data_IF_087447655329
#
_entry.id   IF_087447655329
#
_cell.length_a   1.000
_cell.length_b   1.000
_cell.length_c   1.000
_cell.angle_alpha   90.00
_cell.angle_beta   90.00
_cell.angle_gamma   90.00
#
_symmetry.space_group_name_H-M   'P 1'
#
loop_
_entity.id
_entity.type
_entity.pdbx_description
1 polymer ?
#
# COMPACT_ATOMS: atom_id res chain seq x y z
N UNK A 1 38.76 -14.63 -27.33
CA UNK A 1 37.17 -15.40 -26.66
C UNK A 1 36.83 -13.81 -26.10
N UNK A 2 35.89 -13.69 -26.65
CA UNK A 2 35.23 -12.51 -26.23
C UNK A 2 34.68 -12.67 -24.37
N UNK A 3 35.32 -11.59 -23.78
CA UNK A 3 35.74 -11.58 -22.34
C UNK A 3 33.88 -11.00 -22.34
N UNK A 4 32.81 -11.51 -22.01
CA UNK A 4 31.65 -11.35 -21.18
C UNK A 4 31.88 -10.06 -20.60
N UNK A 5 30.83 -9.08 -20.71
CA UNK A 5 30.97 -7.69 -19.90
C UNK A 5 31.33 -8.54 -18.10
N UNK A 6 31.60 -7.51 -17.15
CA UNK A 6 31.43 -8.06 -15.77
C UNK A 6 30.26 -7.08 -15.33
N UNK A 7 29.37 -7.59 -15.85
CA UNK A 7 27.69 -7.00 -15.47
C UNK A 7 27.43 -6.10 -14.03
N UNK A 8 28.45 -6.63 -13.05
CA UNK A 8 28.29 -5.67 -11.56
C UNK A 8 29.45 -4.63 -11.51
N UNK A 9 30.48 -4.77 -11.78
CA UNK A 9 31.24 -3.46 -12.52
C UNK A 9 30.45 -2.42 -13.49
N UNK A 10 29.93 -3.24 -14.31
CA UNK A 10 28.71 -1.89 -15.22
C UNK A 10 27.68 -1.17 -15.09
N UNK A 11 26.90 -1.58 -13.79
CA UNK A 11 26.05 -1.61 -12.35
C UNK A 11 27.08 -0.40 -11.69
N UNK A 12 28.05 -1.07 -11.03
CA UNK A 12 28.55 -0.09 -10.23
C UNK A 12 29.15 1.33 -10.41
N UNK A 13 29.92 1.19 -11.82
CA UNK A 13 29.91 2.30 -12.89
C UNK A 13 28.87 3.75 -13.07
N UNK A 14 27.53 2.94 -13.38
CA UNK A 14 26.73 3.33 -14.06
C UNK A 14 25.71 4.48 -12.91
N UNK A 15 26.22 3.69 -11.39
CA UNK A 15 25.37 4.11 -10.47
C UNK A 15 24.93 6.01 -10.67
N UNK A 16 25.98 6.31 -10.67
CA UNK A 16 25.98 8.18 -10.77
C UNK A 16 26.46 8.39 -11.89
N UNK A 17 25.72 7.64 -13.08
CA UNK A 17 26.48 7.98 -15.03
C UNK A 17 25.70 9.47 -14.76
N UNK A 18 25.85 10.42 -16.01
CA UNK A 18 25.79 11.90 -16.36
C UNK A 18 24.19 11.09 -16.88
N UNK A 19 23.44 12.67 -16.10
CA UNK A 19 21.64 11.97 -16.93
C UNK A 19 21.76 12.61 -18.43
N UNK A 20 22.14 13.70 -18.63
CA UNK A 20 22.04 13.81 -19.86
C UNK A 20 22.08 12.91 -21.04
N UNK A 21 23.50 12.31 -20.89
CA UNK A 21 23.88 10.81 -21.84
C UNK A 21 23.59 9.91 -21.78
N UNK A 22 23.22 9.31 -20.21
CA UNK A 22 21.81 8.49 -19.93
C UNK A 22 21.08 8.37 -20.81
N UNK A 23 20.29 9.83 -20.80
CA UNK A 23 18.72 9.82 -21.21
C UNK A 23 18.88 10.06 -22.64
N UNK A 24 20.14 10.18 -23.26
CA UNK A 24 20.08 9.79 -25.11
C UNK A 24 20.33 8.36 -25.46
N UNK A 25 21.05 8.00 -25.28
CA UNK A 25 21.55 6.35 -24.79
C UNK A 25 19.48 5.88 -24.30
N UNK A 26 18.64 6.30 -23.10
CA UNK A 26 17.78 5.64 -23.43
C UNK A 26 16.82 5.97 -24.12
N UNK A 27 16.96 7.54 -24.64
CA UNK A 27 15.81 7.91 -25.59
C UNK A 27 16.12 6.41 -26.96
N UNK A 28 17.37 6.30 -27.42
CA UNK A 28 17.60 5.91 -28.66
C UNK A 28 17.49 4.66 -28.54
N UNK A 29 17.34 3.88 -27.58
CA UNK A 29 17.01 2.67 -27.04
C UNK A 29 15.70 2.27 -27.12
N UNK A 30 14.72 3.63 -26.52
CA UNK A 30 13.08 3.14 -26.68
C UNK A 30 12.71 4.11 -27.97
N UNK A 31 13.43 3.55 -28.84
CA UNK A 31 13.37 4.76 -30.30
C UNK A 31 12.05 3.82 -31.11
N UNK A 32 10.86 3.72 -30.93
CA UNK A 32 9.44 3.69 -31.03
C UNK A 32 9.54 4.16 -32.53
N UNK A 33 8.58 3.57 -33.56
CA UNK A 33 8.39 3.82 -34.63
C UNK A 33 7.09 4.92 -34.60
N UNK A 34 6.95 5.51 -35.56
CA UNK A 34 5.90 6.97 -35.67
C UNK A 34 3.98 5.54 -35.24
N UNK A 35 3.89 4.43 -35.96
CA UNK A 35 3.51 3.85 -36.09
C UNK A 35 2.81 3.05 -34.82
N UNK A 36 3.86 2.56 -34.32
CA UNK A 36 3.42 1.98 -32.75
C UNK A 36 3.35 2.61 -31.69
N UNK A 37 3.99 4.24 -31.74
CA UNK A 37 4.01 5.00 -30.46
C UNK A 37 2.20 5.41 -30.94
N UNK A 38 1.51 5.72 -31.98
CA UNK A 38 0.08 5.89 -32.35
C UNK A 38 -0.60 4.40 -31.95
N UNK A 39 -0.26 3.73 -32.25
CA UNK A 39 -1.36 2.21 -31.69
C UNK A 39 -0.99 2.17 -29.96
N UNK A 40 0.16 2.33 -29.60
CA UNK A 40 0.40 2.58 -27.94
C UNK A 40 -0.72 3.38 -27.21
N UNK A 41 -0.77 5.15 -28.22
CA UNK A 41 -1.66 6.24 -27.59
C UNK A 41 -3.26 5.85 -28.03
N UNK A 42 -3.48 5.05 -28.77
CA UNK A 42 -4.68 4.74 -29.05
C UNK A 42 -5.33 3.44 -27.88
N UNK A 43 -4.60 2.59 -28.01
CA UNK A 43 -4.81 1.36 -26.75
C UNK A 43 -4.64 1.74 -25.35
N UNK A 44 -3.82 3.02 -25.13
CA UNK A 44 -3.55 3.85 -23.79
C UNK A 44 -4.92 4.44 -23.43
N UNK A 45 -5.42 5.33 -24.73
CA UNK A 45 -6.97 6.08 -24.27
C UNK A 45 -8.09 5.37 -24.33
N UNK A 46 -8.24 4.11 -25.01
CA UNK A 46 -9.24 3.10 -24.91
C UNK A 46 -9.12 2.52 -22.98
N UNK A 47 -7.99 2.40 -23.09
CA UNK A 47 -7.56 1.77 -21.45
C UNK A 47 -8.08 3.15 -19.83
N UNK A 48 -7.66 4.38 -20.50
CA UNK A 48 -8.34 5.22 -19.86
C UNK A 48 -9.69 5.79 -19.87
N UNK A 49 -10.50 5.76 -20.92
CA UNK A 49 -11.92 5.71 -21.01
C UNK A 49 -12.00 4.47 -20.49
N UNK A 50 -12.21 3.53 -20.39
CA UNK A 50 -12.55 2.32 -19.96
C UNK A 50 -12.74 2.88 -18.38
N UNK A 51 -11.68 3.02 -17.70
CA UNK A 51 -11.14 3.68 -16.46
C UNK A 51 -12.56 4.64 -16.19
N UNK A 52 -12.29 5.52 -16.73
CA UNK A 52 -13.43 6.70 -16.68
C UNK A 52 -14.44 6.54 -16.67
N UNK A 53 -15.03 5.56 -17.14
CA UNK A 53 -16.28 4.91 -17.19
C UNK A 53 -17.02 4.12 -16.52
N UNK A 54 -16.29 3.79 -15.88
CA UNK A 54 -16.52 2.79 -14.24
C UNK A 54 -17.29 3.67 -13.42
N UNK A 55 -18.82 3.12 -13.43
CA UNK A 55 -19.75 4.07 -12.98
C UNK A 55 -19.75 3.83 -11.23
N UNK A 56 -18.54 3.11 -10.20
CA UNK A 56 -18.45 2.96 -9.16
C UNK A 56 -17.11 3.28 -8.37
N UNK A 57 -16.64 4.00 -8.67
CA UNK A 57 -15.36 4.60 -8.12
C UNK A 57 -15.39 4.41 -6.70
N UNK A 58 -14.57 3.65 -6.62
CA UNK A 58 -14.06 3.10 -5.01
C UNK A 58 -13.29 4.01 -3.98
N UNK A 59 -14.18 4.20 -3.00
CA UNK A 59 -14.06 5.01 -1.79
C UNK A 59 -12.67 6.00 -1.91
N UNK A 60 -11.81 4.77 -1.79
CA UNK A 60 -10.53 5.65 -1.85
C UNK A 60 -10.22 6.67 -3.55
N UNK A 61 -10.87 5.88 -4.55
CA UNK A 61 -10.28 7.18 -5.95
C UNK A 61 -11.26 8.32 -5.60
N UNK A 62 -12.49 8.27 -5.07
CA UNK A 62 -13.36 9.69 -4.77
C UNK A 62 -12.37 10.55 -3.48
N UNK A 63 -11.84 9.73 -3.02
CA UNK A 63 -11.45 10.15 -1.60
C UNK A 63 -9.53 11.07 -2.34
N UNK A 64 -9.28 10.16 -3.02
CA UNK A 64 -7.69 10.84 -3.79
C UNK A 64 -8.20 11.63 -4.84
N UNK A 65 -8.90 11.96 -5.68
CA UNK A 65 -9.48 12.70 -6.56
C UNK A 65 -10.11 14.11 -5.90
N UNK A 66 -10.33 13.68 -4.73
CA UNK A 66 -10.82 15.43 -3.57
C UNK A 66 -9.58 16.01 -3.10
N UNK A 67 -8.68 15.02 -2.50
CA UNK A 67 -7.71 15.38 -1.56
C UNK A 67 -6.09 15.15 -2.43
N UNK A 68 -5.98 14.23 -2.45
CA UNK A 68 -4.79 13.95 -3.42
C UNK A 68 -3.93 13.58 -2.21
N UNK A 69 -2.67 12.46 -2.80
CA UNK A 69 -2.29 11.90 -1.97
C UNK A 69 -0.88 12.66 -1.44
N UNK A 70 -0.53 13.82 -2.15
CA UNK A 70 0.46 14.72 -2.12
C UNK A 70 0.07 15.78 -1.32
N UNK A 71 -1.02 15.56 -1.10
CA UNK A 71 -1.27 17.08 0.64
C UNK A 71 -1.11 16.81 1.98
N UNK A 72 -0.97 17.61 2.82
CA UNK A 72 -0.81 17.37 3.97
C UNK A 72 -2.57 16.40 4.93
N UNK A 73 -3.43 16.80 4.22
CA UNK A 73 -4.45 15.86 4.33
C UNK A 73 -4.81 14.42 4.18
N UNK A 74 -4.40 14.57 2.52
CA UNK A 74 -4.06 12.98 2.28
C UNK A 74 -3.04 12.13 2.96
N UNK A 75 -2.00 12.47 3.10
CA UNK A 75 -0.95 12.33 3.88
C UNK A 75 -1.29 11.37 5.38
N UNK A 76 -1.89 12.91 6.39
CA UNK A 76 -3.32 12.89 7.98
C UNK A 76 -3.52 11.50 7.17
N UNK A 77 -4.84 11.21 6.68
CA UNK A 77 -6.00 10.25 6.65
C UNK A 77 -5.10 8.93 6.25
N UNK A 78 -4.13 9.09 5.10
CA UNK A 78 -3.13 7.43 5.18
C UNK A 78 -2.82 6.98 6.53
N UNK A 79 -2.07 7.86 7.15
CA UNK A 79 -1.50 7.53 8.50
C UNK A 79 -2.59 6.85 9.32
N UNK A 80 -3.43 7.72 9.08
CA UNK A 80 -4.74 7.12 10.34
C UNK A 80 -5.45 6.07 9.93
N UNK A 81 -5.44 5.94 8.56
CA UNK A 81 -6.23 4.59 8.36
C UNK A 81 -5.06 3.42 8.47
N UNK A 82 -4.13 3.68 8.29
CA UNK A 82 -2.89 2.81 8.31
C UNK A 82 -3.29 2.42 10.02
N UNK A 83 -3.10 3.17 11.10
CA UNK A 83 -3.10 3.61 12.65
C UNK A 83 -4.30 2.84 13.04
N UNK A 84 -5.34 3.04 12.52
CA UNK A 84 -6.80 2.44 13.02
C UNK A 84 -6.78 0.94 12.82
N UNK A 85 -6.14 0.32 11.31
CA UNK A 85 -6.09 -1.12 11.39
C UNK A 85 -5.20 -1.73 12.08
N UNK A 86 -4.03 -1.29 12.93
CA UNK A 86 -3.13 -1.85 13.39
C UNK A 86 -3.30 -1.57 15.27
N UNK A 87 -4.04 -0.52 15.67
CA UNK A 87 -4.47 -0.89 16.82
C UNK A 87 -5.61 -1.11 17.12
N UNK A 88 -5.63 -2.19 18.05
CA UNK A 88 -6.65 -3.28 18.34
C UNK A 88 -7.68 -2.15 19.22
N UNK A 89 -7.17 -1.12 20.23
CA UNK A 89 -7.67 -0.69 21.39
C UNK A 89 -7.96 0.84 20.93
N UNK A 90 -9.28 1.35 21.85
CA UNK A 90 -10.02 2.14 21.12
C UNK A 90 -9.50 3.72 21.65
N UNK A 91 -8.73 3.40 22.68
CA UNK A 91 -8.29 4.76 23.55
C UNK A 91 -6.94 5.04 23.17
N UNK A 92 -6.16 4.33 22.40
CA UNK A 92 -4.90 5.00 21.51
C UNK A 92 -5.73 5.30 20.32
N UNK A 93 -6.73 4.62 20.08
CA UNK A 93 -7.34 5.09 18.41
C UNK A 93 -7.42 6.37 19.10
N UNK A 94 -8.33 7.24 20.02
CA UNK A 94 -8.64 8.11 20.43
C UNK A 94 -7.64 8.94 20.08
N UNK A 95 -6.61 8.84 21.02
CA UNK A 95 -5.38 9.57 20.90
C UNK A 95 -4.68 9.88 19.45
N UNK A 96 -4.58 8.62 18.96
CA UNK A 96 -4.37 9.19 17.57
C UNK A 96 -5.22 10.07 16.57
N UNK A 97 -6.65 9.60 16.76
CA UNK A 97 -7.41 10.93 15.86
C UNK A 97 -7.21 12.52 16.59
N UNK A 98 -6.80 12.57 17.66
CA UNK A 98 -6.77 13.82 18.52
C UNK A 98 -5.40 14.55 17.83
N UNK A 99 -4.45 13.31 17.70
CA UNK A 99 -2.88 13.83 17.32
C UNK A 99 -2.94 13.89 16.05
N UNK A 100 -3.84 13.29 15.34
CA UNK A 100 -3.71 13.31 13.64
C UNK A 100 -4.76 14.07 13.03
N UNK A 101 -5.53 14.79 13.36
CA UNK A 101 -6.85 15.50 12.58
C UNK A 101 -7.23 16.72 13.42
N UNK A 102 -6.85 16.79 14.63
CA UNK A 102 -7.20 18.12 15.27
C UNK A 102 -6.40 19.34 14.33
N UNK A 103 -4.87 19.51 14.24
CA UNK A 103 -3.96 19.97 13.58
C UNK A 103 -5.13 20.61 12.16
N UNK A 104 -5.39 19.88 11.88
CA UNK A 104 -5.52 20.52 10.23
C UNK A 104 -6.45 21.54 9.51
N UNK A 105 -6.85 21.94 9.00
CA UNK A 105 -7.42 23.29 8.60
C UNK A 105 -8.46 22.61 7.77
N UNK A 106 -9.49 21.50 7.32
CA UNK A 106 -10.10 20.73 6.61
C UNK A 106 -11.15 21.62 6.12
N UNK A 107 -11.55 22.80 6.91
CA UNK A 107 -12.85 23.31 6.58
C UNK A 107 -13.06 24.74 5.11
N UNK A 108 -11.75 24.39 4.31
CA UNK A 108 -11.74 25.04 3.04
C UNK A 108 -12.07 24.31 2.15
N UNK A 109 -12.81 22.81 1.83
CA UNK A 109 -12.94 21.73 1.06
C UNK A 109 -14.63 21.63 1.15
N UNK A 110 -15.30 22.36 1.89
CA UNK A 110 -16.94 22.13 1.82
C UNK A 110 -17.20 22.63 1.10
N UNK A 111 -17.99 21.61 0.11
CA UNK A 111 -19.24 22.13 -1.03
C UNK A 111 -18.58 21.99 -2.32
N UNK A 112 -17.77 21.29 -2.98
CA UNK A 112 -17.59 21.02 -3.93
C UNK A 112 -17.77 19.45 -4.44
N UNK A 113 -18.25 18.26 -3.79
CA UNK A 113 -18.51 16.97 -4.31
C UNK A 113 -20.15 16.34 -4.35
N UNK A 114 -19.86 16.21 -5.26
CA UNK A 114 -21.54 15.71 -5.69
C UNK A 114 -22.24 14.52 -4.84
N UNK A 115 -21.04 13.72 -4.27
CA UNK A 115 -21.60 12.89 -3.43
C UNK A 115 -21.38 12.80 -1.69
N UNK A 116 -23.10 12.02 -1.47
CA UNK A 116 -23.40 12.37 -0.03
C UNK A 116 -22.60 11.69 0.87
N UNK A 117 -21.73 10.60 0.63
CA UNK A 117 -21.44 9.06 1.07
C UNK A 117 -19.43 9.87 1.35
N UNK A 118 -19.35 10.91 0.83
CA UNK A 118 -17.82 11.37 0.93
C UNK A 118 -17.81 12.53 1.71
N UNK A 119 -19.37 13.68 1.88
CA UNK A 119 -19.56 14.44 2.39
C UNK A 119 -19.85 14.23 4.21
N UNK A 120 -19.83 12.52 4.61
CA UNK A 120 -20.07 11.72 5.60
C UNK A 120 -19.03 11.47 6.38
N UNK A 121 -17.64 11.23 5.54
CA UNK A 121 -16.12 11.35 5.85
C UNK A 121 -15.98 12.30 6.46
N UNK A 122 -15.90 13.03 5.58
CA UNK A 122 -15.99 14.96 6.26
C UNK A 122 -16.27 15.23 7.50
N UNK A 123 -17.90 14.79 7.34
CA UNK A 123 -18.06 15.10 9.04
C UNK A 123 -17.83 14.48 10.18
N UNK A 124 -17.53 13.08 9.64
CA UNK A 124 -16.53 12.08 10.43
C UNK A 124 -15.44 12.74 11.23
N UNK A 125 -14.32 13.51 10.38
CA UNK A 125 -13.50 13.68 10.78
C UNK A 125 -13.77 15.50 11.43
N UNK A 126 -14.53 15.91 11.05
CA UNK A 126 -14.92 17.50 11.46
C UNK A 126 -15.56 17.38 12.80
N UNK A 127 -15.85 16.19 13.42
CA UNK A 127 -16.67 16.06 14.72
C UNK A 127 -16.08 15.56 16.22
N UNK A 128 -14.46 15.20 15.33
CA UNK A 128 -13.44 15.05 16.63
C UNK A 128 -12.72 16.27 16.79
N UNK A 129 -12.59 17.02 15.82
CA UNK A 129 -11.55 18.72 15.81
C UNK A 129 -12.35 19.89 16.18
N UNK A 130 -14.03 19.99 16.48
CA UNK A 130 -15.06 20.75 16.92
C UNK A 130 -15.58 20.86 18.14
N UNK A 131 -15.25 20.31 18.64
CA UNK A 131 -16.17 19.82 20.54
C UNK A 131 -16.01 21.21 21.11
N UNK A 132 -14.53 21.78 20.83
CA UNK A 132 -14.24 23.15 21.29
C UNK A 132 -13.83 24.33 20.33
N UNK A 133 -14.83 25.03 20.35
CA UNK A 133 -15.37 26.90 20.22
C UNK A 133 -16.58 27.11 19.76
N UNK A 134 -17.25 27.82 20.40
CA UNK A 134 -18.52 28.69 20.48
C UNK A 134 -18.38 29.90 19.23
N UNK A 135 -19.63 30.05 18.92
CA UNK A 135 -20.16 31.21 18.20
C UNK A 135 -20.15 30.87 16.13
N UNK A 136 -21.52 30.67 15.96
CA UNK A 136 -22.03 31.54 14.84
C UNK A 136 -23.37 30.99 14.71
N UNK A 137 -24.52 31.60 14.77
CA UNK A 137 -26.09 31.33 14.24
C UNK A 137 -26.26 31.03 13.05
N UNK A 138 -26.32 30.22 12.20
CA UNK A 138 -26.62 29.85 10.87
C UNK A 138 -27.46 28.20 10.64
N UNK A 139 -28.13 28.09 9.37
CA UNK A 139 -29.02 26.72 9.04
C UNK A 139 -28.48 25.63 9.19
N UNK A 140 -27.46 25.87 10.10
CA UNK A 140 -26.48 24.73 10.90
C UNK A 140 -26.89 23.93 11.73
N UNK A 141 -28.09 25.12 12.41
CA UNK A 141 -28.59 24.89 13.61
C UNK A 141 -29.72 23.89 14.44
N UNK A 142 -30.38 23.49 12.86
CA UNK A 142 -30.99 22.28 13.04
C UNK A 142 -30.64 21.00 12.93
N UNK A 143 -29.08 20.17 11.97
CA UNK A 143 -28.27 19.05 11.78
C UNK A 143 -27.66 19.41 13.60
N UNK A 144 -27.28 20.45 14.18
CA UNK A 144 -26.94 20.36 15.10
C UNK A 144 -27.73 19.59 16.35
N UNK A 145 -29.26 19.73 16.04
CA UNK A 145 -29.83 19.00 16.95
C UNK A 145 -30.13 17.60 16.92
N UNK A 146 -29.75 16.95 15.48
CA UNK A 146 -29.36 16.03 15.47
C UNK A 146 -28.36 14.99 15.64
N UNK A 147 -27.09 15.84 15.27
CA UNK A 147 -25.80 15.32 15.73
C UNK A 147 -25.58 15.43 17.68
N UNK A 148 -26.41 17.01 18.24
CA UNK A 148 -27.05 16.35 20.05
C UNK A 148 -27.46 15.02 19.95
N UNK A 149 -27.96 14.58 19.41
CA UNK A 149 -29.50 13.79 19.95
C UNK A 149 -28.76 12.34 19.51
N UNK A 150 -27.85 12.30 18.53
CA UNK A 150 -26.95 10.77 18.40
C UNK A 150 -25.89 10.33 19.27
N UNK A 151 -25.15 11.68 19.94
CA UNK A 151 -24.12 11.30 20.50
C UNK A 151 -22.60 11.04 19.72
N UNK A 152 -21.36 11.27 20.18
CA UNK A 152 -20.36 11.38 20.22
C UNK A 152 -19.49 10.06 19.48
N UNK A 153 -20.51 8.51 20.21
CA UNK A 153 -20.74 7.22 19.97
C UNK A 153 -20.72 6.85 18.68
N UNK A 154 -22.13 6.75 18.15
CA UNK A 154 -22.46 7.31 16.85
C UNK A 154 -21.64 7.59 15.81
N UNK A 155 -21.06 8.32 15.75
CA UNK A 155 -20.04 9.35 15.16
C UNK A 155 -18.84 8.11 15.13
N UNK A 156 -18.11 7.92 16.03
CA UNK A 156 -17.12 7.30 16.43
C UNK A 156 -17.29 5.80 15.81
N UNK A 157 -18.30 5.26 15.47
CA UNK A 157 -18.33 4.22 15.23
C UNK A 157 -18.81 4.14 13.76
N UNK A 158 -19.00 5.33 12.70
CA UNK A 158 -19.04 5.58 11.88
C UNK A 158 -17.55 6.04 11.02
N UNK A 159 -17.15 6.71 12.12
CA UNK A 159 -15.74 6.81 11.60
C UNK A 159 -14.91 5.75 11.27
N UNK A 160 -14.83 4.67 12.30
CA UNK A 160 -14.16 3.70 12.67
C UNK A 160 -14.81 2.10 11.71
N UNK A 161 -16.11 2.38 11.32
CA UNK A 161 -16.20 1.59 9.78
C UNK A 161 -16.20 1.85 8.54
N UNK A 162 -16.02 3.30 8.38
CA UNK A 162 -15.13 3.48 7.08
C UNK A 162 -14.02 3.91 7.12
N UNK A 163 -12.81 3.99 8.12
CA UNK A 163 -11.81 3.62 8.16
C UNK A 163 -11.18 2.21 7.67
N UNK A 164 -12.24 1.07 9.18
CA UNK A 164 -11.93 -0.28 8.44
C UNK A 164 -11.99 -0.89 6.74
N UNK A 165 -13.03 -0.13 6.52
CA UNK A 165 -13.39 -0.23 4.74
C UNK A 165 -12.33 0.63 3.91
N UNK A 166 -11.96 1.46 4.11
CA UNK A 166 -10.37 2.08 3.37
C UNK A 166 -9.46 1.33 3.65
N UNK A 167 -9.25 0.43 4.83
CA UNK A 167 -8.00 -0.33 5.61
C UNK A 167 -8.16 -1.23 4.50
N UNK A 168 -9.51 -2.07 3.80
CA UNK A 168 -9.93 -3.24 3.35
C UNK A 168 -9.01 -3.18 2.01
N UNK A 169 -9.16 -1.70 1.28
CA UNK A 169 -8.43 -1.34 0.12
C UNK A 169 -7.09 -1.68 -0.07
N UNK A 170 -6.66 -1.41 1.37
CA UNK A 170 -5.20 -1.36 1.46
C UNK A 170 -4.53 -2.54 1.50
N UNK A 171 -5.55 -3.24 2.63
CA UNK A 171 -4.83 -4.82 3.64
C UNK A 171 -5.65 -5.37 3.24
N UNK A 172 -5.11 -6.51 2.14
CA UNK A 172 -6.52 -7.74 1.35
C UNK A 172 -6.76 -8.38 2.50
N UNK A 173 -5.84 -8.58 3.61
CA UNK A 173 -6.56 -9.42 4.90
C UNK A 173 -5.46 -8.89 6.08
N UNK A 174 -6.19 -9.38 7.30
CA UNK A 174 -5.24 -8.90 8.60
C UNK A 174 -4.21 -10.13 8.66
N UNK A 175 -4.36 -11.55 7.99
CA UNK A 175 -3.58 -12.45 8.13
C UNK A 175 -3.56 -13.12 6.63
N UNK A 176 -2.52 -13.77 6.35
CA UNK A 176 -2.44 -14.78 4.84
C UNK A 176 -4.01 -15.69 4.57
N UNK A 177 -4.54 -16.10 5.74
CA UNK A 177 -5.76 -16.88 5.18
C UNK A 177 -7.00 -15.86 5.02
N UNK A 178 -7.19 -14.80 5.40
CA UNK A 178 -8.27 -13.83 5.02
C UNK A 178 -7.63 -13.23 3.73
N UNK A 179 -6.50 -13.08 3.50
CA UNK A 179 -6.38 -11.96 2.53
C UNK A 179 -6.14 -13.08 0.78
N UNK A 180 -6.03 -14.67 1.18
CA UNK A 180 -6.25 -15.68 0.10
C UNK A 180 -7.49 -15.65 0.38
N UNK A 181 -8.69 -15.81 1.12
CA UNK A 181 -10.07 -16.13 1.09
C UNK A 181 -10.93 -14.83 0.01
N UNK A 182 -10.27 -13.75 0.00
CA UNK A 182 -10.78 -12.95 -0.27
C UNK A 182 -10.22 -12.81 -2.13
N UNK A 183 -9.05 -12.80 -2.19
CA UNK A 183 -8.40 -12.93 -3.72
C UNK A 183 -9.10 -13.80 -4.28
N UNK A 184 -9.71 -15.22 -3.77
CA UNK A 184 -10.41 -15.83 -4.54
C UNK A 184 -11.49 -15.85 -5.60
N UNK A 185 -12.16 -14.35 -5.17
CA UNK A 185 -12.86 -13.74 -5.96
C UNK A 185 -12.57 -13.10 -7.27
N UNK A 186 -11.42 -12.49 -7.57
CA UNK A 186 -10.60 -12.26 -8.88
C UNK A 186 -10.20 -13.52 -9.15
N UNK A 187 -9.90 -13.99 -8.17
CA UNK A 187 -8.90 -15.71 -8.62
C UNK A 187 -9.66 -16.56 -10.19
N UNK A 188 -10.87 -16.61 -9.64
CA UNK A 188 -11.95 -17.33 -10.41
C UNK A 188 -11.89 -16.07 -11.60
N UNK A 189 -11.45 -14.90 -11.82
CA UNK A 189 -11.78 -14.13 -13.39
C UNK A 189 -10.25 -14.48 -13.59
N UNK A 190 -9.66 -15.21 -13.16
CA UNK A 190 -8.04 -15.54 -13.86
C UNK A 190 -7.05 -14.40 -13.41
N UNK A 191 -7.03 -14.03 -12.43
CA UNK A 191 -5.97 -13.11 -11.65
C UNK A 191 -5.30 -13.82 -10.79
N UNK A 192 -3.99 -13.46 -10.92
CA UNK A 192 -3.21 -14.26 -9.64
C UNK A 192 -2.97 -12.92 -8.37
N UNK A 193 -1.96 -13.98 -7.24
CA UNK A 193 -1.49 -13.08 -6.24
C UNK A 193 -0.12 -13.05 -6.19
N UNK A 194 0.50 -12.03 -5.61
CA UNK A 194 1.34 -12.17 -5.09
C UNK A 194 1.76 -11.05 -3.30
N UNK A 195 2.15 -12.19 -2.83
CA UNK A 195 1.37 -11.10 -1.28
C UNK A 195 2.51 -10.80 -0.73
N UNK A 196 2.73 -8.95 -0.33
CA UNK A 196 3.08 -8.49 0.52
C UNK A 196 3.25 -8.40 1.83
N UNK A 197 3.68 -8.87 2.99
CA UNK A 197 3.46 -9.41 4.18
C UNK A 197 3.72 -7.83 5.00
N UNK A 198 4.42 -7.12 4.46
CA UNK A 198 4.60 -5.26 5.29
C UNK A 198 5.30 -5.53 6.29
N UNK A 199 6.11 -6.28 6.20
CA UNK A 199 7.36 -6.33 7.15
C UNK A 199 8.70 -6.07 6.62
N UNK A 200 9.05 -4.79 7.26
CA UNK A 200 10.40 -4.15 6.92
C UNK A 200 11.35 -3.69 7.93
N UNK A 201 12.18 -3.46 7.70
CA UNK A 201 13.44 -2.48 8.46
C UNK A 201 13.73 -3.04 9.91
N UNK A 202 14.17 -4.40 10.00
CA UNK A 202 13.92 -4.89 11.30
C UNK A 202 15.08 -4.29 12.06
N UNK A 203 14.34 -3.80 13.75
CA UNK A 203 15.57 -2.86 14.60
C UNK A 203 16.60 -3.96 15.37
N UNK A 204 15.85 -4.85 15.38
CA UNK A 204 16.42 -6.43 16.37
C UNK A 204 16.57 -7.37 15.77
N UNK A 205 17.15 -8.29 16.21
CA UNK A 205 17.16 -9.94 15.61
C UNK A 205 16.32 -10.18 16.01
N UNK A 206 15.09 -10.59 17.01
CA UNK A 206 14.36 -10.52 17.51
C UNK A 206 13.14 -9.96 16.30
N UNK A 207 13.35 -8.82 15.77
CA UNK A 207 12.23 -8.19 14.56
C UNK A 207 12.38 -9.58 13.11
N UNK A 208 14.11 -9.51 13.08
CA UNK A 208 14.35 -10.57 12.05
C UNK A 208 13.80 -11.66 12.07
N UNK A 209 13.62 -12.44 12.84
CA UNK A 209 13.31 -14.03 13.39
C UNK A 209 11.75 -13.81 13.34
N UNK A 210 10.95 -12.98 14.35
CA UNK A 210 9.33 -12.48 13.94
C UNK A 210 9.21 -12.59 11.96
N UNK A 211 9.98 -11.85 11.70
CA UNK A 211 9.39 -11.49 9.79
C UNK A 211 9.62 -12.78 9.70
N UNK A 212 11.19 -13.35 9.54
CA UNK A 212 11.67 -14.55 8.94
C UNK A 212 10.32 -15.48 9.30
N UNK A 213 9.51 -16.16 10.54
CA UNK A 213 8.64 -17.12 10.54
C UNK A 213 7.38 -16.16 10.30
N UNK A 214 7.08 -15.00 10.42
CA UNK A 214 6.06 -14.66 9.39
C UNK A 214 5.93 -14.92 8.15
N UNK A 215 7.13 -14.52 7.50
CA UNK A 215 6.88 -15.23 5.63
C UNK A 215 7.43 -17.03 5.83
N UNK A 216 7.59 -17.43 6.68
CA UNK A 216 7.59 -18.91 6.61
C UNK A 216 6.17 -19.58 6.73
N UNK A 217 5.51 -18.93 7.82
CA UNK A 217 3.91 -19.53 7.65
C UNK A 217 2.97 -19.04 6.46
N UNK A 218 3.54 -18.01 5.42
CA UNK A 218 2.70 -17.12 4.99
C UNK A 218 2.94 -17.73 3.99
N UNK A 219 3.78 -18.35 3.43
CA UNK A 219 4.49 -19.14 2.36
C UNK A 219 3.95 -20.72 2.72
N UNK A 220 4.04 -21.35 3.98
CA UNK A 220 3.20 -22.55 4.17
C UNK A 220 1.50 -22.17 3.67
N UNK A 221 1.18 -21.74 4.07
CA UNK A 221 -0.80 -21.15 4.40
C UNK A 221 -0.51 -20.92 2.67
N UNK A 222 -0.15 -20.01 1.97
CA UNK A 222 0.10 -19.91 0.24
C UNK A 222 0.46 -21.54 -0.71
N UNK A 223 1.17 -22.45 -0.16
CA UNK A 223 1.30 -23.46 -0.93
C UNK A 223 0.04 -24.32 -0.65
N UNK A 224 -0.38 -24.01 0.02
CA UNK A 224 -2.04 -25.14 -0.72
C UNK A 224 -2.93 -24.73 -1.68
N UNK A 225 -2.67 -23.52 -1.95
CA UNK A 225 -3.05 -22.55 -3.26
C UNK A 225 -2.41 -22.74 -4.59
N UNK A 226 -1.03 -23.60 -4.23
CA UNK A 226 0.18 -23.27 -5.62
C UNK A 226 -0.61 -24.97 -6.31
N UNK A 227 -1.79 -25.02 -7.09
CA UNK A 227 -2.14 -26.32 -7.47
C UNK A 227 -1.23 -26.31 -9.28
N UNK A 228 -0.99 -25.26 -9.75
CA UNK A 228 -0.72 -25.32 -10.93
C UNK A 228 1.10 -25.74 -11.70
N UNK A 229 1.10 -26.40 -12.81
CA UNK A 229 2.38 -26.95 -13.05
C UNK A 229 3.21 -25.57 -13.36
N UNK A 230 2.75 -24.88 -13.70
CA UNK A 230 3.41 -23.46 -14.00
C UNK A 230 3.48 -22.34 -13.06
N UNK A 231 4.54 -22.15 -12.48
CA UNK A 231 5.00 -20.73 -10.97
C UNK A 231 4.13 -19.51 -11.17
N UNK A 232 3.66 -19.00 -12.69
CA UNK A 232 3.40 -17.87 -12.97
C UNK A 232 2.32 -17.93 -12.84
N UNK A 233 1.28 -19.18 -12.90
CA UNK A 233 -0.31 -19.40 -12.66
C UNK A 233 -0.34 -19.65 -10.87
N UNK A 234 0.89 -19.82 -10.52
CA UNK A 234 0.26 -19.94 -8.71
C UNK A 234 0.59 -18.34 -7.85
N UNK A 235 -0.47 -18.54 -6.78
CA UNK A 235 0.07 -17.57 -6.21
C UNK A 235 1.84 -17.63 -5.67
N UNK A 236 2.22 -16.04 -5.06
CA UNK A 236 3.56 -15.86 -5.13
C UNK A 236 3.00 -15.04 -3.48
N UNK A 237 4.55 -14.98 -3.25
CA UNK A 237 4.77 -14.08 -2.29
C UNK A 237 6.10 -13.08 -2.49
N UNK A 238 6.09 -11.44 -1.66
CA UNK A 238 7.04 -10.84 -1.86
C UNK A 238 7.82 -10.57 -0.29
N UNK A 239 8.92 -10.47 -0.34
CA UNK A 239 9.89 -10.15 0.96
C UNK A 239 11.28 -9.21 0.51
N UNK A 240 11.12 -8.44 2.11
CA UNK A 240 12.14 -7.20 2.16
C UNK A 240 13.41 -7.84 2.49
N UNK A 241 14.18 -7.64 2.03
CA UNK A 241 15.76 -8.06 2.90
C UNK A 241 15.97 -7.39 4.03
N UNK A 242 15.61 -5.75 3.65
CA UNK A 242 15.43 -5.14 5.29
C UNK A 242 15.01 -5.95 6.46
N UNK A 243 13.43 -6.87 6.45
CA UNK A 243 13.03 -7.16 6.95
C UNK A 243 13.53 -8.52 7.77
N UNK A 244 14.55 -9.28 7.02
CA UNK A 244 15.46 -10.62 6.99
C UNK A 244 16.63 -10.23 8.12
N UNK A 245 17.33 -9.19 8.44
CA UNK A 245 18.54 -8.54 9.03
C UNK A 245 18.33 -7.32 9.82
N UNK A 246 18.74 -6.89 10.80
CA UNK A 246 18.49 -5.56 11.31
C UNK A 246 19.53 -4.66 11.29
N UNK A 247 20.65 -5.20 10.39
CA UNK A 247 21.49 -4.28 9.83
C UNK A 247 21.65 -4.42 8.08
N UNK A 248 20.95 -4.62 7.82
CA UNK A 248 20.94 -4.91 6.14
C UNK A 248 21.25 -3.45 5.56
N UNK A 249 22.96 -3.40 5.69
CA UNK A 249 23.79 -2.15 4.85
C UNK A 249 25.05 -2.83 4.40
N UNK A 250 25.37 -1.72 3.70
CA UNK A 250 27.24 -2.47 2.94
C UNK A 250 27.77 -2.28 3.81
N UNK A 251 28.60 -1.46 4.36
CA UNK A 251 29.22 -2.09 5.96
C UNK A 251 29.20 -3.50 6.72
N UNK A 252 27.89 -3.87 6.64
CA UNK A 252 27.67 -5.17 7.55
C UNK A 252 27.39 -6.51 6.18
N UNK A 253 28.43 -6.29 5.01
CA UNK A 253 28.46 -7.14 4.46
C UNK A 253 28.80 -8.49 4.86
N UNK A 254 29.68 -9.00 5.58
CA UNK A 254 30.04 -9.87 6.48
C UNK A 254 28.77 -10.99 6.93
N UNK A 255 28.26 -9.66 7.87
CA UNK A 255 27.27 -10.46 8.67
C UNK A 255 25.74 -10.71 7.44
N UNK A 256 25.13 -9.60 6.72
CA UNK A 256 24.01 -9.91 5.85
C UNK A 256 24.61 -11.55 4.98
N UNK A 257 25.79 -11.52 4.07
CA UNK A 257 25.86 -12.68 3.97
C UNK A 257 26.29 -14.06 4.57
N UNK A 258 26.49 -14.11 5.98
CA UNK A 258 26.68 -14.97 7.13
C UNK A 258 25.15 -15.61 7.43
N UNK A 259 24.19 -14.48 7.68
CA UNK A 259 22.79 -14.70 8.35
C UNK A 259 21.68 -14.49 7.56
N UNK A 260 21.66 -13.38 6.97
CA UNK A 260 20.39 -12.71 6.07
C UNK A 260 20.14 -14.12 4.83
N UNK A 261 21.35 -14.07 4.27
CA UNK A 261 21.54 -15.00 2.80
C UNK A 261 20.89 -16.32 3.32
N UNK A 262 21.18 -17.14 4.52
CA UNK A 262 20.58 -18.14 4.97
C UNK A 262 18.86 -18.26 5.00
N UNK A 263 18.90 -17.25 5.85
CA UNK A 263 17.55 -16.92 6.08
C UNK A 263 17.01 -16.62 4.74
N UNK A 264 17.00 -16.76 4.09
CA UNK A 264 16.56 -15.99 2.61
C UNK A 264 16.20 -17.17 1.97
N UNK A 265 17.78 -17.81 1.78
CA UNK A 265 17.70 -19.22 1.50
C UNK A 265 16.62 -20.62 1.97
N UNK A 266 16.46 -20.14 3.37
CA UNK A 266 14.93 -21.19 3.75
C UNK A 266 13.98 -20.88 2.96
N UNK A 267 13.89 -19.32 3.49
CA UNK A 267 12.15 -18.71 2.60
C UNK A 267 12.30 -19.23 1.10
N UNK A 268 13.41 -19.35 0.16
CA UNK A 268 12.89 -19.98 -1.23
C UNK A 268 13.20 -20.90 -1.28
N UNK A 269 13.86 -21.94 -0.44
CA UNK A 269 13.37 -23.55 -0.74
C UNK A 269 11.86 -23.76 -0.24
N UNK A 270 11.36 -23.19 1.04
CA UNK A 270 9.51 -23.92 1.12
C UNK A 270 9.04 -23.36 -0.33
N UNK A 271 9.10 -22.39 -0.48
CA UNK A 271 8.62 -21.51 -2.18
C UNK A 271 8.65 -22.60 -3.08
N UNK A 272 10.25 -22.47 -3.44
CA UNK A 272 10.47 -23.48 -4.72
C UNK A 272 9.57 -25.19 -3.76
N UNK A 273 9.50 -25.95 -3.15
CA UNK A 273 8.79 -27.11 -2.74
C UNK A 273 6.80 -27.00 -2.66
N UNK A 274 6.85 -25.35 -2.90
CA UNK A 274 5.24 -25.36 -3.01
C UNK A 274 5.05 -24.95 -4.59
N UNK A 275 6.11 -24.93 -5.22
CA UNK A 275 5.87 -24.16 -6.82
C UNK A 275 5.31 -22.76 -6.94
N UNK A 276 6.01 -21.99 -5.36
CA UNK A 276 5.17 -20.45 -5.39
C UNK A 276 6.70 -19.38 -6.51
N UNK A 277 6.42 -18.73 -6.67
CA UNK A 277 6.91 -17.50 -6.69
C UNK A 277 7.52 -16.85 -5.37
N UNK A 278 8.79 -16.75 -5.54
CA UNK A 278 9.25 -15.66 -4.67
C UNK A 278 10.01 -14.35 -5.13
N UNK A 279 9.37 -13.36 -4.78
CA UNK A 279 9.95 -11.70 -5.10
C UNK A 279 10.83 -11.45 -4.02
N UNK A 280 11.54 -10.71 -4.49
CA UNK A 280 12.54 -9.66 -3.44
C UNK A 280 12.22 -8.35 -3.60
N UNK A 281 11.74 -7.68 -3.16
CA UNK A 281 11.46 -6.01 -3.45
C UNK A 281 12.29 -5.20 -3.25
N UNK A 282 12.41 -4.53 -4.55
CA UNK A 282 13.38 -3.35 -4.23
C UNK A 282 13.39 -2.48 -3.65
N UNK A 283 14.40 -1.70 -2.45
CA UNK A 283 14.70 -0.90 -1.31
C UNK A 283 15.40 0.38 -1.80
N UNK A 284 15.98 0.80 -1.04
CA UNK A 284 16.39 2.04 -1.12
C UNK A 284 17.57 1.70 -2.24
N UNK A 285 18.25 3.37 -2.53
CA UNK A 285 19.33 2.91 -3.68
C UNK A 285 20.92 3.49 -3.06
#
# INVERSE_FOLDING_TARGET
MSKTPDHRRLIDTATYADEAKTLAALIKSAGLSGEDRARICARAADLVRAIRNQSNPGLMEVFLAEYGLSTDEGIALMCLAEALLRVPDADTIDALIEDKIAPSDWGRHLGHSTSSLVNASTWALMLTGKVLKDEQPGPVGHLRSAVKRLGEPVIRTAVTRAMKEMGRQFVLGENINSAMKRAAGMEKKGYSYSYDMLGEAARTDADAARYHLAYSRAISAIALACTNADIRDNPGISVKLSALHPRYEVAQREQVMAVLVPRLRSLALLAKSAGMGLNIDAEEA
#
